data_IF_700115989195
#
_entry.id   IF_700115989195
#
_cell.length_a   1.000
_cell.length_b   1.000
_cell.length_c   1.000
_cell.angle_alpha   90.00
_cell.angle_beta   90.00
_cell.angle_gamma   90.00
#
_symmetry.space_group_name_H-M   'P 1'
#
loop_
_entity.id
_entity.type
_entity.pdbx_description
1 polymer ?
#
# COMPACT_ATOMS: atom_id res chain seq x y z
N UNK A 1 -19.19 -16.81 -54.83
CA UNK A 1 -17.81 -16.02 -54.13
C UNK A 1 -18.09 -15.45 -52.97
N UNK A 2 -17.75 -15.94 -51.54
CA UNK A 2 -16.98 -14.99 -50.79
C UNK A 2 -16.49 -13.69 -50.93
N UNK A 3 -16.55 -12.61 -50.05
CA UNK A 3 -16.04 -13.34 -48.41
C UNK A 3 -16.40 -12.77 -47.57
N UNK A 4 -16.68 -13.10 -46.50
CA UNK A 4 -17.15 -12.69 -45.20
C UNK A 4 -16.55 -11.15 -45.04
N UNK A 5 -17.36 -10.51 -44.59
CA UNK A 5 -16.67 -8.93 -43.97
C UNK A 5 -16.97 -9.12 -42.33
N UNK A 6 -16.19 -9.97 -41.39
CA UNK A 6 -15.59 -10.03 -39.98
C UNK A 6 -16.06 -8.85 -39.18
N UNK A 7 -16.91 -8.60 -38.25
CA UNK A 7 -17.10 -7.51 -37.54
C UNK A 7 -16.08 -8.03 -36.57
N UNK A 8 -15.06 -6.97 -36.17
CA UNK A 8 -14.32 -7.16 -35.14
C UNK A 8 -14.80 -6.94 -33.88
N UNK A 9 -15.39 -7.90 -33.25
CA UNK A 9 -15.93 -8.25 -32.01
C UNK A 9 -14.85 -7.70 -30.46
N UNK A 10 -14.72 -7.29 -29.96
CA UNK A 10 -14.07 -7.01 -28.54
C UNK A 10 -12.72 -7.07 -28.20
N UNK A 11 -12.37 -5.90 -27.66
CA UNK A 11 -11.34 -5.86 -26.69
C UNK A 11 -11.53 -4.30 -26.09
N UNK A 12 -12.85 -4.04 -25.43
CA UNK A 12 -12.78 -3.28 -24.50
C UNK A 12 -11.65 -3.76 -23.40
N UNK A 13 -10.39 -3.00 -23.62
CA UNK A 13 -9.87 -3.30 -22.80
C UNK A 13 -10.00 -2.43 -21.17
N UNK A 14 -11.15 -2.85 -20.37
CA UNK A 14 -11.39 -2.11 -19.25
C UNK A 14 -9.98 -2.53 -18.97
N UNK A 15 -9.27 -1.81 -18.81
CA UNK A 15 -8.13 -1.09 -17.80
C UNK A 15 -8.69 -0.60 -16.56
N UNK A 16 -8.68 -1.65 -15.27
CA UNK A 16 -9.30 -1.17 -14.17
C UNK A 16 -8.06 -0.11 -14.33
N UNK A 17 -8.31 0.71 -14.18
CA UNK A 17 -7.89 2.11 -13.48
C UNK A 17 -8.08 2.00 -11.75
N UNK A 18 -6.56 1.66 -11.43
CA UNK A 18 -6.76 1.00 -9.97
C UNK A 18 -6.69 2.61 -9.12
N UNK A 19 -7.96 2.74 -8.58
CA UNK A 19 -8.12 4.12 -7.75
C UNK A 19 -7.38 4.22 -7.20
N UNK A 20 -6.26 4.96 -7.05
CA UNK A 20 -5.29 5.38 -5.74
C UNK A 20 -6.29 6.53 -4.76
N UNK A 21 -6.15 5.77 -3.70
CA UNK A 21 -7.09 6.08 -2.60
C UNK A 21 -6.87 7.09 -1.55
N UNK A 22 -4.94 6.81 -1.89
CA UNK A 22 -4.39 7.87 -0.66
C UNK A 22 -3.54 9.19 -1.70
N UNK A 23 -3.25 10.30 -0.99
CA UNK A 23 -2.21 11.34 -1.93
C UNK A 23 -0.71 10.61 -2.23
N UNK A 24 -0.03 11.24 -2.56
CA UNK A 24 1.29 10.94 -3.14
C UNK A 24 2.35 10.43 -1.94
N UNK A 25 2.33 11.58 -1.19
CA UNK A 25 2.90 11.47 -0.11
C UNK A 25 1.86 12.08 1.27
N UNK A 26 2.04 11.18 2.26
CA UNK A 26 1.41 11.94 3.28
C UNK A 26 1.92 11.12 4.95
N UNK A 27 0.95 11.42 5.91
CA UNK A 27 1.65 10.69 6.96
C UNK A 27 0.49 9.47 8.08
N UNK A 28 0.85 9.03 8.61
CA UNK A 28 0.08 7.60 9.17
C UNK A 28 0.67 7.49 10.91
N UNK A 29 -0.15 7.09 11.52
CA UNK A 29 0.42 6.62 13.11
C UNK A 29 -0.24 5.20 13.20
N UNK A 30 0.79 4.51 13.47
CA UNK A 30 0.29 3.29 14.16
C UNK A 30 -0.83 3.06 15.20
N UNK A 31 -1.87 2.41 15.18
CA UNK A 31 -3.00 2.48 16.17
C UNK A 31 -3.18 1.03 16.98
N UNK A 32 -3.10 0.16 16.11
CA UNK A 32 -3.33 -1.18 16.81
C UNK A 32 -1.87 -2.02 16.04
N UNK A 33 -2.65 -2.93 15.26
CA UNK A 33 -1.48 -4.36 14.96
C UNK A 33 -0.82 -3.96 13.38
N UNK A 34 0.02 -3.55 13.16
CA UNK A 34 0.48 -3.55 11.83
C UNK A 34 1.60 -4.63 12.00
N UNK A 35 1.97 -5.14 10.96
CA UNK A 35 2.49 -5.88 11.12
C UNK A 35 3.69 -5.61 9.37
N UNK A 36 4.85 -5.68 9.85
CA UNK A 36 5.57 -6.16 8.54
C UNK A 36 6.65 -7.16 8.52
N UNK A 37 7.19 -7.35 6.98
CA UNK A 37 8.54 -7.88 6.83
C UNK A 37 9.58 -7.16 6.46
N UNK A 38 10.98 -7.76 6.74
CA UNK A 38 12.25 -6.60 6.23
C UNK A 38 12.49 -8.24 5.41
N UNK A 39 12.84 -8.25 4.08
CA UNK A 39 13.47 -8.98 3.32
C UNK A 39 13.06 -10.33 3.37
N UNK A 40 13.24 -11.20 3.57
CA UNK A 40 12.82 -12.73 3.80
C UNK A 40 12.56 -13.01 5.43
N UNK A 41 12.93 -11.84 6.02
CA UNK A 41 12.64 -12.05 8.03
C UNK A 41 11.48 -12.55 8.23
N UNK A 42 11.31 -12.74 9.67
CA UNK A 42 10.27 -13.15 9.92
C UNK A 42 9.15 -11.85 10.07
N UNK A 43 7.90 -12.09 10.43
CA UNK A 43 6.92 -10.71 10.38
C UNK A 43 7.41 -10.36 11.66
N UNK A 44 7.72 -8.51 12.10
CA UNK A 44 7.72 -8.49 12.85
C UNK A 44 6.12 -7.09 13.29
N UNK A 45 6.11 -6.87 14.27
CA UNK A 45 5.01 -5.95 14.63
C UNK A 45 5.81 -4.43 14.63
N UNK A 46 4.99 -3.10 14.02
CA UNK A 46 5.43 -2.09 14.05
C UNK A 46 4.81 -1.72 15.32
N UNK A 47 5.95 -0.80 16.29
CA UNK A 47 5.83 -0.24 17.61
C UNK A 47 4.09 0.59 17.68
N UNK A 48 2.72 0.44 18.56
CA UNK A 48 2.03 1.71 18.40
C UNK A 48 2.59 2.47 19.06
N UNK A 49 1.98 3.84 18.53
CA UNK A 49 2.31 5.47 18.66
C UNK A 49 3.34 5.70 17.44
N UNK A 50 4.15 4.71 16.96
CA UNK A 50 4.63 5.35 15.60
C UNK A 50 4.31 6.25 14.64
N UNK A 51 4.60 7.39 14.17
CA UNK A 51 3.93 8.20 13.79
C UNK A 51 5.23 7.92 11.90
N UNK A 52 4.52 7.62 11.34
CA UNK A 52 4.99 7.09 9.74
C UNK A 52 5.16 8.00 8.77
N UNK A 53 6.10 8.36 7.81
CA UNK A 53 5.70 8.83 6.51
C UNK A 53 5.54 7.89 5.18
N UNK A 54 4.72 8.07 4.93
CA UNK A 54 3.96 6.91 3.81
C UNK A 54 4.40 7.53 2.10
N UNK A 55 4.86 6.89 1.55
CA UNK A 55 5.05 7.09 -0.13
C UNK A 55 4.33 6.16 -1.07
N UNK A 56 3.61 6.81 -1.79
CA UNK A 56 2.68 6.15 -2.49
C UNK A 56 3.18 4.96 -3.93
N UNK A 57 3.40 4.21 -4.38
CA UNK A 57 3.99 3.52 -5.17
C UNK A 57 2.53 2.56 -6.11
N UNK A 58 3.42 1.91 -6.89
CA UNK A 58 2.14 1.60 -7.99
C UNK A 58 1.06 0.54 -7.59
N UNK A 59 1.58 -0.46 -6.68
CA UNK A 59 0.74 -1.28 -5.97
C UNK A 59 1.08 -1.35 -4.65
N UNK A 60 1.84 -0.55 -3.76
CA UNK A 60 2.19 -0.31 -2.34
C UNK A 60 2.62 0.98 -2.07
N UNK A 61 2.47 0.92 -0.91
CA UNK A 61 3.08 1.60 0.44
C UNK A 61 4.07 1.71 0.56
N UNK A 62 5.43 2.82 0.82
CA UNK A 62 6.33 2.68 1.44
C UNK A 62 6.14 3.60 2.54
N UNK A 63 6.46 3.02 3.95
CA UNK A 63 6.41 3.34 5.18
C UNK A 63 7.89 3.85 5.71
N UNK A 64 8.10 4.91 6.05
CA UNK A 64 9.75 5.36 6.58
C UNK A 64 9.13 6.02 7.78
N UNK A 65 9.98 5.66 8.85
CA UNK A 65 9.77 5.82 10.57
C UNK A 65 11.45 6.05 10.93
N UNK A 66 11.56 6.16 12.33
CA UNK A 66 12.81 5.91 12.80
C UNK A 66 12.18 5.16 14.02
N UNK A 67 13.23 4.17 14.33
CA UNK A 67 12.52 2.91 15.49
C UNK A 67 12.69 3.81 16.77
N UNK A 68 11.64 3.59 17.84
CA UNK A 68 11.56 4.47 18.98
C UNK A 68 12.33 3.98 19.97
N UNK A 69 13.00 2.55 19.98
CA UNK A 69 13.80 1.75 20.54
C UNK A 69 15.57 1.76 20.58
N UNK A 70 15.72 1.67 19.25
CA UNK A 70 17.29 1.52 18.91
C UNK A 70 17.53 2.83 18.33
N UNK A 71 16.56 3.89 17.73
CA UNK A 71 16.93 4.93 16.68
C UNK A 71 17.51 4.79 15.94
N UNK A 72 17.07 3.79 15.08
CA UNK A 72 17.83 3.70 13.09
C UNK A 72 16.45 3.47 12.37
N UNK A 73 16.92 4.78 11.20
CA UNK A 73 15.56 4.71 10.34
C UNK A 73 15.19 3.34 10.10
N UNK A 74 13.78 3.32 9.41
CA UNK A 74 13.29 2.06 8.88
C UNK A 74 12.57 1.92 7.83
N UNK A 75 12.56 1.17 6.65
CA UNK A 75 11.92 1.31 5.40
C UNK A 75 11.64 0.27 5.26
N UNK A 76 9.77 0.42 5.38
CA UNK A 76 8.75 -0.81 4.70
C UNK A 76 8.31 -0.86 3.96
N UNK A 77 7.47 -2.09 2.84
CA UNK A 77 7.06 -1.82 2.16
C UNK A 77 6.14 -2.92 2.08
N UNK A 78 4.64 -2.28 2.05
CA UNK A 78 3.47 -2.99 2.20
C UNK A 78 2.51 -2.55 0.69
N UNK A 79 1.88 -3.89 0.58
CA UNK A 79 1.16 -4.10 -0.79
C UNK A 79 -0.02 -3.51 -0.08
N UNK A 80 -0.57 -2.53 -1.19
CA UNK A 80 -1.35 -1.66 -1.49
C UNK A 80 -2.77 -1.83 -0.81
N UNK A 81 -3.17 -3.31 -0.92
CA UNK A 81 -4.22 -3.75 -0.32
C UNK A 81 -4.29 -3.86 1.36
N UNK A 82 -2.90 -4.34 1.62
CA UNK A 82 -2.62 -4.73 2.97
C UNK A 82 -2.65 -3.58 3.79
N UNK A 83 -2.01 -2.29 3.14
CA UNK A 83 -1.99 -0.81 3.94
C UNK A 83 -3.40 -0.68 4.07
N UNK A 84 -4.39 -0.80 3.00
CA UNK A 84 -5.42 -0.51 2.96
C UNK A 84 -6.42 -1.07 3.85
N UNK A 85 -6.42 -2.35 4.46
CA UNK A 85 -6.68 -3.04 5.35
C UNK A 85 -6.40 -2.61 6.60
N UNK A 86 -4.95 -2.63 6.48
CA UNK A 86 -4.67 -1.64 8.42
C UNK A 86 -5.28 -0.48 8.51
N UNK A 87 -5.74 0.56 7.63
CA UNK A 87 -6.26 1.90 7.81
C UNK A 87 -7.95 1.58 7.70
N UNK A 88 -8.61 0.66 7.27
CA UNK A 88 -9.88 -0.04 6.92
C UNK A 88 -10.33 -0.15 8.53
N UNK A 89 -9.61 -1.51 8.96
CA UNK A 89 -9.50 -1.73 10.77
C UNK A 89 -9.32 -0.84 11.35
N UNK A 90 -8.59 -0.02 10.80
CA UNK A 90 -8.14 1.56 12.24
C UNK A 90 -6.70 1.42 12.56
N UNK A 91 -5.95 0.27 12.56
CA UNK A 91 -5.12 -0.38 12.74
C UNK A 91 -3.43 0.96 12.28
N UNK A 92 -3.94 1.55 11.03
CA UNK A 92 -3.27 2.93 10.69
C UNK A 92 -4.32 3.75 10.41
N UNK A 93 -4.41 4.82 11.25
CA UNK A 93 -4.80 6.01 11.20
C UNK A 93 -4.19 7.08 10.39
N UNK A 94 -4.76 7.54 9.00
CA UNK A 94 -4.00 8.23 7.87
C UNK A 94 -3.99 9.92 8.46
N UNK A 95 -3.30 10.79 8.71
CA UNK A 95 -3.57 12.02 8.59
C UNK A 95 -3.55 12.86 7.99
N UNK A 96 -4.85 13.48 7.65
CA UNK A 96 -5.08 15.08 6.55
C UNK A 96 -4.14 15.86 6.19
#
# INVERSE_FOLDING_TARGET
MNDQNKQPVSEQVETAVEVQRFPEHFNAVVRGKVQHRVGDGPLEDMPVGTEVKVDTAIASYVLSWTDPNDKQPEIVTLAKREFELYVDNGDLEVKS
#
